data_IF_421348914678
#
_entry.id   IF_421348914678
#
_cell.length_a   1.000
_cell.length_b   1.000
_cell.length_c   1.000
_cell.angle_alpha   90.00
_cell.angle_beta   90.00
_cell.angle_gamma   90.00
#
_symmetry.space_group_name_H-M   'P 1'
#
loop_
_entity.id
_entity.type
_entity.pdbx_description
1 polymer ?
#
# COMPACT_ATOMS: atom_id res chain seq x y z
N UNK A 1 18.96 -10.54 -6.33
CA UNK A 1 19.80 -9.41 -6.35
C UNK A 1 20.34 -9.80 -8.11
N UNK A 2 20.41 -10.94 -8.22
CA UNK A 2 21.47 -10.98 -9.42
C UNK A 2 21.08 -10.83 -10.63
N UNK A 3 19.95 -10.42 -10.94
CA UNK A 3 19.74 -10.24 -12.23
C UNK A 3 19.73 -8.49 -12.97
N UNK A 4 19.36 -7.61 -12.18
CA UNK A 4 19.61 -6.48 -11.87
C UNK A 4 20.73 -5.77 -11.16
N UNK A 5 21.36 -6.45 -10.57
CA UNK A 5 22.41 -6.05 -9.78
C UNK A 5 22.59 -3.81 -9.11
N UNK A 6 23.20 -3.57 -9.45
CA UNK A 6 22.84 -1.89 -9.13
C UNK A 6 22.88 -1.05 -10.12
N UNK A 7 21.44 -2.09 -10.82
CA UNK A 7 20.18 -0.69 -11.51
C UNK A 7 18.83 -1.46 -10.82
N UNK A 8 19.00 -2.12 -10.11
CA UNK A 8 17.69 -2.45 -9.28
C UNK A 8 16.77 -1.26 -8.70
N UNK A 9 17.32 -0.18 -7.78
CA UNK A 9 17.05 1.42 -7.26
C UNK A 9 16.21 1.91 -8.57
N UNK A 10 16.16 1.49 -10.02
CA UNK A 10 15.44 1.87 -10.92
C UNK A 10 13.97 1.29 -11.45
N UNK A 11 14.05 0.01 -10.47
CA UNK A 11 12.59 -1.14 -10.68
C UNK A 11 11.83 -0.65 -9.25
N UNK A 12 11.25 0.52 -9.21
CA UNK A 12 10.49 1.09 -8.31
C UNK A 12 9.49 -0.15 -8.04
N UNK A 13 8.17 -0.51 -9.04
CA UNK A 13 6.83 -1.49 -9.02
C UNK A 13 7.57 -2.69 -8.30
N UNK A 14 8.45 -3.16 -9.07
CA UNK A 14 9.14 -4.60 -8.04
C UNK A 14 9.79 -4.74 -7.24
N UNK A 15 10.54 -3.67 -7.22
CA UNK A 15 10.53 -3.47 -5.55
C UNK A 15 9.64 -3.37 -4.48
N UNK A 16 8.47 -2.65 -4.58
CA UNK A 16 7.20 -2.25 -3.95
C UNK A 16 6.61 -3.66 -3.93
N UNK A 17 6.75 -5.16 -4.84
CA UNK A 17 6.01 -6.03 -4.94
C UNK A 17 7.03 -6.79 -4.06
N UNK A 18 8.40 -6.72 -3.64
CA UNK A 18 9.12 -7.41 -2.46
C UNK A 18 8.71 -6.61 -1.43
N UNK A 19 8.90 -5.60 -1.03
CA UNK A 19 8.36 -5.01 0.17
C UNK A 19 6.81 -5.51 0.79
N UNK A 20 6.32 -5.58 -0.75
CA UNK A 20 4.42 -6.02 -0.10
C UNK A 20 4.63 -7.57 0.21
N UNK A 21 5.13 -8.58 -0.46
CA UNK A 21 5.33 -9.91 0.36
C UNK A 21 5.97 -10.09 1.36
N UNK A 22 7.00 -9.16 1.96
CA UNK A 22 7.73 -8.48 3.31
C UNK A 22 7.13 -8.86 4.20
N UNK A 23 6.15 -7.63 4.11
CA UNK A 23 5.19 -7.25 4.83
C UNK A 23 3.43 -8.14 5.27
N UNK A 24 3.38 -9.43 3.92
CA UNK A 24 2.37 -10.17 4.35
C UNK A 24 3.18 -10.93 5.59
N UNK A 25 4.33 -11.60 4.82
CA UNK A 25 5.34 -13.02 6.09
C UNK A 25 5.26 -12.32 7.11
N UNK A 26 5.62 -10.68 7.29
CA UNK A 26 5.76 -10.26 9.07
C UNK A 26 4.63 -10.46 9.36
N UNK A 27 3.43 -9.76 8.66
CA UNK A 27 2.23 -10.14 9.46
C UNK A 27 1.38 -11.24 9.67
N UNK A 28 1.93 -12.46 9.16
CA UNK A 28 1.54 -13.69 9.47
C UNK A 28 2.40 -14.44 10.65
N UNK A 29 3.73 -13.82 10.81
CA UNK A 29 4.77 -14.41 12.09
C UNK A 29 3.86 -13.31 12.75
N UNK A 30 3.47 -12.17 12.53
CA UNK A 30 3.38 -11.33 14.19
C UNK A 30 1.75 -12.07 14.66
N UNK A 31 0.81 -12.29 13.72
CA UNK A 31 -0.33 -12.79 14.30
C UNK A 31 -0.49 -14.19 14.65
N UNK A 32 0.72 -15.18 14.55
CA UNK A 32 1.20 -16.15 15.10
C UNK A 32 1.51 -15.79 16.51
N UNK A 33 2.37 -15.10 16.54
CA UNK A 33 3.17 -14.89 17.79
C UNK A 33 2.26 -14.06 18.74
N UNK A 34 1.36 -13.18 18.40
CA UNK A 34 0.40 -12.54 19.06
C UNK A 34 -0.69 -13.64 19.51
N UNK A 35 -0.92 -14.61 18.76
CA UNK A 35 -2.50 -15.85 18.81
C UNK A 35 -1.84 -16.49 20.37
N UNK A 36 -0.68 -16.83 20.17
CA UNK A 36 0.22 -17.48 20.69
C UNK A 36 0.38 -17.39 22.28
N UNK A 37 0.73 -15.75 22.41
CA UNK A 37 1.26 -14.51 23.58
C UNK A 37 -0.42 -15.12 24.03
N UNK A 38 -2.01 -14.72 23.09
CA UNK A 38 -2.81 -14.38 24.04
C UNK A 38 -3.90 -16.19 24.39
N UNK A 39 -3.63 -16.94 23.65
CA UNK A 39 -4.22 -18.18 23.66
C UNK A 39 -4.68 -19.06 24.94
N UNK A 40 -3.90 -18.64 25.93
CA UNK A 40 -4.42 -19.06 27.35
C UNK A 40 -5.97 -18.61 27.91
N UNK A 41 -6.12 -17.31 27.51
CA UNK A 41 -7.05 -16.42 27.75
C UNK A 41 -8.39 -16.22 26.65
N UNK A 42 -7.69 -16.67 25.52
CA UNK A 42 -8.48 -16.33 24.66
C UNK A 42 -8.15 -17.73 23.60
N UNK A 43 -8.82 -18.61 23.73
CA UNK A 43 -8.40 -19.63 22.67
C UNK A 43 -8.74 -19.18 21.23
N UNK A 44 -9.80 -18.83 20.88
CA UNK A 44 -10.48 -18.13 19.20
C UNK A 44 -9.19 -17.32 18.92
N UNK A 45 -8.32 -16.69 19.41
CA UNK A 45 -7.22 -15.90 18.45
C UNK A 45 -6.56 -16.85 17.65
N UNK A 46 -6.76 -18.56 18.04
CA UNK A 46 -5.40 -18.98 17.16
C UNK A 46 -6.53 -19.33 16.06
N UNK A 47 -7.91 -19.46 15.80
CA UNK A 47 -9.26 -19.49 14.63
C UNK A 47 -8.61 -18.05 13.87
N UNK A 48 -8.55 -17.14 14.46
CA UNK A 48 -8.79 -15.76 13.71
C UNK A 48 -7.06 -15.80 12.85
N UNK A 49 -5.47 -16.05 13.72
CA UNK A 49 -4.93 -16.01 13.30
C UNK A 49 -4.45 -17.13 12.01
N UNK A 50 -5.13 -18.38 12.17
CA UNK A 50 -5.20 -19.41 11.54
C UNK A 50 -5.82 -19.02 9.50
N UNK A 51 -6.85 -18.45 10.14
CA UNK A 51 -7.91 -17.42 8.83
C UNK A 51 -7.51 -16.62 8.52
N UNK A 52 -6.86 -15.39 8.90
CA UNK A 52 -5.49 -14.72 9.19
C UNK A 52 -4.55 -14.99 7.58
N UNK A 53 -4.02 -15.62 8.11
CA UNK A 53 -2.46 -16.56 7.41
C UNK A 53 -2.74 -17.36 6.03
N UNK A 54 -4.52 -18.16 5.92
CA UNK A 54 -4.20 -18.50 4.80
C UNK A 54 -4.59 -17.02 3.71
N UNK A 55 -5.52 -16.34 4.10
CA UNK A 55 -5.34 -14.98 3.29
C UNK A 55 -4.36 -14.48 3.06
N UNK A 56 -3.43 -13.89 3.72
CA UNK A 56 -1.90 -13.43 3.84
C UNK A 56 -1.42 -14.71 2.97
N UNK A 57 -1.38 -15.34 2.56
CA UNK A 57 -0.67 -16.13 2.00
C UNK A 57 -0.90 -16.27 0.27
N UNK A 58 -2.35 -16.13 0.22
CA UNK A 58 -2.54 -15.81 -1.11
C UNK A 58 -2.20 -14.61 -1.66
N UNK A 59 -2.20 -13.82 -0.90
CA UNK A 59 -1.70 -12.52 -1.53
C UNK A 59 -0.29 -12.43 -1.38
N UNK A 60 0.29 -13.30 -0.98
CA UNK A 60 1.88 -13.23 -1.15
C UNK A 60 2.34 -14.11 -2.52
N UNK A 61 1.48 -15.23 -2.44
CA UNK A 61 1.52 -16.19 -3.70
C UNK A 61 1.26 -15.30 -4.88
N UNK A 62 0.25 -14.31 -4.91
CA UNK A 62 0.25 -13.32 -6.36
C UNK A 62 1.39 -12.58 -6.35
N UNK A 63 1.71 -11.82 -5.08
CA UNK A 63 3.23 -10.93 -5.07
C UNK A 63 4.20 -11.52 -6.10
N UNK A 64 4.57 -12.84 -5.88
CA UNK A 64 5.29 -13.61 -6.15
C UNK A 64 5.32 -14.10 -7.36
N UNK A 65 4.26 -14.19 -8.04
CA UNK A 65 3.84 -14.56 -9.63
C UNK A 65 3.79 -13.30 -10.27
N UNK A 66 3.38 -11.98 -9.63
CA UNK A 66 3.50 -10.67 -10.36
C UNK A 66 5.25 -10.55 -10.58
N UNK A 67 5.95 -10.96 -9.68
CA UNK A 67 7.45 -10.50 -10.07
C UNK A 67 8.04 -10.77 -11.25
N UNK A 68 7.26 -11.90 -11.53
CA UNK A 68 7.43 -12.53 -13.24
C UNK A 68 6.01 -12.05 -14.31
N UNK A 69 5.37 -11.94 -13.99
CA UNK A 69 4.44 -11.77 -14.51
C UNK A 69 3.74 -10.43 -14.49
N UNK A 70 4.67 -9.29 -15.32
CA UNK A 70 3.73 -7.70 -15.31
C UNK A 70 3.70 -7.10 -16.35
N UNK A 71 3.21 -5.51 -16.42
CA UNK A 71 3.26 -4.77 -17.54
C UNK A 71 4.49 -4.14 -17.13
N UNK A 72 5.24 -3.39 -16.08
CA UNK A 72 6.26 -2.98 -15.88
C UNK A 72 6.99 -1.69 -16.96
N UNK A 73 7.39 -2.75 -17.80
CA UNK A 73 8.04 -1.84 -18.71
C UNK A 73 7.10 -1.45 -19.55
N UNK A 74 6.02 -1.87 -20.50
CA UNK A 74 5.37 -1.15 -21.41
C UNK A 74 4.47 -0.46 -20.76
N UNK A 75 4.10 -0.02 -19.08
CA UNK A 75 3.35 0.57 -18.16
C UNK A 75 4.31 2.52 -18.45
N UNK A 76 5.74 1.99 -17.42
CA UNK A 76 6.79 3.13 -17.85
C UNK A 76 6.66 3.45 -19.27
N UNK A 77 6.76 3.32 -20.56
CA UNK A 77 6.91 3.30 -21.68
C UNK A 77 5.82 4.46 -21.84
N UNK A 78 4.48 3.82 -21.64
CA UNK A 78 3.23 4.45 -21.55
C UNK A 78 3.30 5.91 -20.68
N UNK A 79 4.01 5.61 -19.58
CA UNK A 79 3.75 7.68 -18.65
C UNK A 79 4.80 7.47 -19.50
N UNK A 80 6.15 7.58 -20.12
CA UNK A 80 6.35 8.85 -20.50
C UNK A 80 5.77 9.25 -21.98
N UNK A 81 5.04 8.71 -22.90
CA UNK A 81 4.11 8.66 -23.91
C UNK A 81 3.27 10.05 -23.59
N UNK A 82 2.78 9.78 -22.37
CA UNK A 82 1.70 10.39 -21.40
C UNK A 82 2.25 11.82 -21.14
N UNK A 83 3.46 11.64 -20.47
CA UNK A 83 3.88 13.24 -20.24
C UNK A 83 5.03 13.59 -21.62
N UNK A 84 4.82 13.09 -22.21
CA UNK A 84 5.61 13.85 -23.76
C UNK A 84 4.39 14.27 -24.14
N UNK A 85 2.77 14.04 -24.27
CA UNK A 85 1.60 14.73 -25.04
C UNK A 85 1.04 13.77 -25.73
N UNK A 86 1.57 12.54 -26.09
CA UNK A 86 1.02 11.77 -27.00
C UNK A 86 -0.31 11.56 -26.78
N UNK A 87 -1.14 11.27 -25.52
CA UNK A 87 -2.52 11.27 -25.51
C UNK A 87 -3.59 12.40 -24.94
N UNK A 88 -2.95 13.70 -25.28
CA UNK A 88 -3.28 14.67 -24.88
C UNK A 88 -4.70 14.94 -25.67
N UNK A 89 -5.42 13.90 -26.75
CA UNK A 89 -6.44 14.00 -27.55
C UNK A 89 -7.95 13.58 -26.95
N UNK A 90 -7.19 12.52 -25.83
CA UNK A 90 -8.21 12.24 -24.66
C UNK A 90 -8.53 12.96 -23.44
N UNK A 91 -8.08 14.36 -23.61
CA UNK A 91 -8.62 15.57 -22.59
C UNK A 91 -9.64 16.35 -23.37
N UNK A 92 -9.85 16.24 -24.92
CA UNK A 92 -11.25 16.72 -25.86
C UNK A 92 -12.43 16.55 -25.12
N UNK A 93 -12.87 17.57 -24.55
CA UNK A 93 -14.16 17.61 -24.12
C UNK A 93 -14.31 17.82 -22.95
N UNK A 94 -13.21 17.28 -21.95
CA UNK A 94 -13.22 17.26 -20.64
C UNK A 94 -13.65 18.80 -20.36
N UNK A 95 -14.42 19.16 -19.70
CA UNK A 95 -14.77 20.40 -19.35
C UNK A 95 -14.10 20.59 -17.60
N UNK A 96 -13.36 21.44 -17.41
CA UNK A 96 -12.31 21.81 -16.46
C UNK A 96 -13.49 22.40 -15.52
N UNK A 97 -13.49 22.44 -14.19
CA UNK A 97 -14.58 23.24 -13.31
C UNK A 97 -14.21 24.41 -13.66
N UNK A 98 -14.66 25.48 -13.67
CA UNK A 98 -14.81 26.62 -14.18
C UNK A 98 -14.39 27.54 -13.23
N UNK A 99 -13.41 27.30 -12.60
CA UNK A 99 -12.44 28.12 -11.78
C UNK A 99 -11.51 27.79 -11.51
N UNK A 100 -10.14 28.48 -11.22
CA UNK A 100 -8.67 27.81 -10.29
C UNK A 100 -9.31 27.21 -8.85
N UNK A 101 -9.57 25.52 -8.84
CA UNK A 101 -9.44 25.33 -7.72
C UNK A 101 -10.09 25.69 -6.35
N UNK A 102 -11.51 26.08 -6.59
CA UNK A 102 -12.63 26.55 -5.90
C UNK A 102 -13.15 24.89 -5.47
N UNK A 103 -12.29 23.79 -5.89
CA UNK A 103 -12.96 22.35 -5.37
C UNK A 103 -11.37 22.31 -3.94
N UNK A 104 -10.10 23.03 -4.72
CA UNK A 104 -9.02 22.55 -3.48
C UNK A 104 -9.20 23.51 -2.45
N UNK A 105 -9.30 22.75 -1.32
CA UNK A 105 -9.71 23.86 -0.35
C UNK A 105 -7.75 24.38 0.08
N UNK A 106 -7.59 25.79 0.00
CA UNK A 106 -6.22 26.52 0.17
C UNK A 106 -5.96 25.46 1.56
N UNK A 107 -4.37 25.71 1.51
CA UNK A 107 -3.61 25.17 2.68
C UNK A 107 -2.88 26.58 3.05
N UNK A 108 -3.05 27.25 3.95
CA UNK A 108 -2.03 28.44 4.59
C UNK A 108 -0.98 27.07 6.22
N UNK A 109 0.61 27.86 5.74
CA UNK A 109 1.09 27.43 6.77
C UNK A 109 0.70 27.97 8.36
N UNK A 110 0.72 27.71 9.40
CA UNK A 110 -0.32 27.94 10.88
C UNK A 110 -0.46 26.58 11.44
N UNK A 111 -0.97 26.80 12.76
CA UNK A 111 -1.50 26.12 13.93
C UNK A 111 -3.01 25.91 13.30
N UNK A 112 -3.29 24.47 13.49
CA UNK A 112 -4.73 24.25 13.31
C UNK A 112 -5.95 25.57 13.75
N UNK A 113 -6.93 26.12 12.99
CA UNK A 113 -7.92 27.28 13.41
C UNK A 113 -9.17 26.34 13.55
N UNK A 114 -8.81 25.01 13.45
CA UNK A 114 -10.42 24.12 14.02
C UNK A 114 -10.07 23.17 14.50
N UNK A 115 -11.35 22.71 15.84
CA UNK A 115 -10.67 21.17 16.05
C UNK A 115 -10.16 20.45 15.65
N UNK A 116 -9.57 19.61 16.32
CA UNK A 116 -8.66 18.26 16.03
C UNK A 116 -9.66 17.15 16.35
N UNK A 117 -10.24 16.62 15.21
CA UNK A 117 -11.20 15.89 14.88
C UNK A 117 -10.79 14.89 14.90
N UNK A 118 -9.39 13.99 14.81
CA UNK A 118 -9.10 12.63 15.16
C UNK A 118 -9.26 11.67 16.05
N UNK A 119 -9.97 10.68 15.46
CA UNK A 119 -10.70 9.20 16.30
C UNK A 119 -9.32 9.52 17.22
N UNK A 120 -9.17 9.49 18.25
CA UNK A 120 -8.27 8.85 19.21
C UNK A 120 -8.54 7.13 19.53
N UNK A 121 -8.26 6.45 19.35
CA UNK A 121 -8.15 4.96 19.28
C UNK A 121 -7.27 5.13 20.42
N UNK A 122 -7.59 3.75 21.31
CA UNK A 122 -7.17 4.02 23.08
C UNK A 122 -6.06 3.32 22.34
N UNK A 123 -4.84 3.66 23.30
CA UNK A 123 -3.34 2.87 23.39
C UNK A 123 -3.66 1.29 24.21
N UNK A 124 -3.78 0.49 23.93
CA UNK A 124 -3.60 -0.59 24.55
C UNK A 124 -3.01 -0.37 26.26
N UNK A 125 -3.60 0.05 27.30
CA UNK A 125 -2.78 -0.14 28.28
C UNK A 125 -1.84 -1.34 28.83
N UNK A 126 -0.43 -0.74 28.66
CA UNK A 126 0.74 -1.96 28.93
C UNK A 126 0.49 -2.72 29.74
N UNK A 127 -0.18 -2.63 31.59
CA UNK A 127 -0.64 -3.16 32.24
C UNK A 127 -1.88 -4.22 32.38
N UNK A 128 -2.37 -4.57 30.99
CA UNK A 128 -3.41 -5.60 31.26
C UNK A 128 -2.64 -7.04 29.47
#
# INVERSE_FOLDING_TARGET
MGRWQGKLERKQAFLARIVDIGAELFAISAACVRARAEAAAHPEVIELADLFSRQARLRADALFDALRANTDSVDNAAARRLLAGRYAFLERGIVPPGGPGEWVAPWEPGAATVPDVRRRLPTSDPAT
#
